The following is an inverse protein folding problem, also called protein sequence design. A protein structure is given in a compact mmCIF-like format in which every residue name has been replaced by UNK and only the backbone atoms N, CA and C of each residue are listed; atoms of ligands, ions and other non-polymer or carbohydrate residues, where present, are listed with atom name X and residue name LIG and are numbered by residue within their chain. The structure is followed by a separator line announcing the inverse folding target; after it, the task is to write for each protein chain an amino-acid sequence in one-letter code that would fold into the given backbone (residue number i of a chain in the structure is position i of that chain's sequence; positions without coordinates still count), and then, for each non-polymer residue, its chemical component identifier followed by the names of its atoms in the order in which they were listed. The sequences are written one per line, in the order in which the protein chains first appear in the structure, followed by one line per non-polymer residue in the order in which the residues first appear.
data_IF_419169386455
#
_entry.id   IF_419169386455
#
_cell.length_a   1.000
_cell.length_b   1.000
_cell.length_c   1.000
_cell.angle_alpha   90.00
_cell.angle_beta   90.00
_cell.angle_gamma   90.00
#
_symmetry.space_group_name_H-M   'P 1'
#
loop_
_entity.id
_entity.type
_entity.pdbx_description
1 polymer ?
#
# COMPACT_ATOMS: atom_id res chain seq x y z
N UNK A 1 -46.34 -1.05 9.10
CA UNK A 1 -45.19 -0.74 9.86
C UNK A 1 -44.00 -0.30 8.85
N UNK A 2 -43.65 0.83 8.49
CA UNK A 2 -42.21 1.41 8.27
C UNK A 2 -41.31 1.03 9.06
N UNK A 3 -40.22 0.22 8.56
CA UNK A 3 -39.19 -0.32 9.71
C UNK A 3 -37.98 1.07 9.79
N UNK A 4 -38.03 1.64 11.27
CA UNK A 4 -37.39 2.95 11.35
C UNK A 4 -36.48 2.24 11.83
N UNK A 5 -35.23 2.46 10.33
CA UNK A 5 -33.80 2.55 10.13
C UNK A 5 -33.34 3.12 11.40
N UNK A 6 -32.61 2.50 12.25
CA UNK A 6 -31.51 3.15 13.62
C UNK A 6 -30.68 3.43 12.86
N UNK A 7 -29.95 4.49 13.44
CA UNK A 7 -27.94 5.28 13.00
C UNK A 7 -27.80 5.35 14.45
N UNK A 8 -26.21 5.11 14.29
CA UNK A 8 -25.32 5.58 15.47
C UNK A 8 -24.84 6.89 15.31
N UNK A 9 -24.83 8.16 15.87
CA UNK A 9 -23.85 9.20 15.93
C UNK A 9 -23.24 9.79 16.89
N UNK A 10 -22.23 10.40 16.72
CA UNK A 10 -21.40 11.34 17.53
C UNK A 10 -21.45 12.51 17.19
N UNK A 11 -22.50 13.68 19.10
CA UNK A 11 -23.01 14.70 18.49
C UNK A 11 -21.81 15.58 19.71
N UNK A 12 -21.37 16.45 19.23
CA UNK A 12 -20.56 17.54 19.88
C UNK A 12 -20.76 18.58 20.49
N UNK A 13 -21.29 18.88 21.86
CA UNK A 13 -22.01 20.13 22.41
C UNK A 13 -21.15 20.90 23.37
N UNK A 14 -21.43 21.84 22.64
CA UNK A 14 -20.78 23.49 23.24
C UNK A 14 -20.95 23.31 24.69
N UNK A 15 -21.67 23.23 25.46
CA UNK A 15 -21.86 22.96 26.60
C UNK A 15 -22.65 21.46 27.06
N UNK A 16 -21.29 20.48 27.63
CA UNK A 16 -21.58 19.36 27.39
C UNK A 16 -22.95 18.85 28.61
N UNK A 17 -22.87 19.42 30.01
CA UNK A 17 -23.25 18.77 31.06
C UNK A 17 -24.55 19.41 31.17
N UNK A 18 -24.96 20.91 30.78
CA UNK A 18 -25.99 21.32 30.48
C UNK A 18 -27.21 20.90 29.53
N UNK A 19 -26.85 19.79 28.67
CA UNK A 19 -26.84 19.20 27.42
C UNK A 19 -27.81 17.94 27.35
N UNK A 20 -27.19 17.18 28.51
CA UNK A 20 -27.49 16.00 28.66
C UNK A 20 -29.20 15.28 28.56
N UNK A 21 -29.69 15.95 29.38
CA UNK A 21 -31.25 15.73 29.44
C UNK A 21 -31.97 15.85 28.07
N UNK A 22 -31.62 16.72 27.26
CA UNK A 22 -32.16 17.46 25.88
C UNK A 22 -31.54 16.13 25.16
N UNK A 23 -30.15 15.38 25.07
CA UNK A 23 -29.65 14.66 24.60
C UNK A 23 -30.37 13.45 24.69
N UNK A 24 -30.27 13.33 25.76
CA UNK A 24 -31.35 11.16 26.37
C UNK A 24 -32.74 11.73 25.75
N UNK A 25 -33.40 12.34 25.66
CA UNK A 25 -34.67 12.59 24.93
C UNK A 25 -34.75 12.36 23.59
N UNK A 26 -33.59 12.58 22.62
CA UNK A 26 -33.43 12.47 21.55
C UNK A 26 -33.51 10.19 21.20
N UNK A 27 -32.97 10.10 21.98
CA UNK A 27 -32.42 8.47 21.63
C UNK A 27 -31.75 7.62 22.79
N UNK A 28 -31.47 6.78 22.59
CA UNK A 28 -30.35 5.91 23.24
C UNK A 28 -29.10 6.26 23.73
N UNK A 29 -28.19 6.62 24.68
CA UNK A 29 -27.19 7.48 24.93
C UNK A 29 -26.57 5.94 25.14
N UNK A 30 -25.02 5.72 24.03
CA UNK A 30 -24.53 4.46 23.75
C UNK A 30 -22.99 4.40 24.62
N UNK A 31 -23.02 5.71 24.78
CA UNK A 31 -21.62 6.34 25.21
C UNK A 31 -21.51 8.02 25.71
N UNK A 32 -20.88 8.48 26.78
CA UNK A 32 -20.60 9.68 27.09
C UNK A 32 -19.15 10.17 26.99
N UNK A 33 -18.62 11.15 26.06
CA UNK A 33 -17.22 10.86 25.74
C UNK A 33 -17.16 12.63 26.59
N UNK A 34 -17.10 12.58 27.48
CA UNK A 34 -16.52 13.94 28.34
C UNK A 34 -15.24 14.14 27.89
N UNK A 35 -14.15 13.73 28.01
CA UNK A 35 -12.89 14.33 27.08
C UNK A 35 -13.17 14.83 25.90
N UNK A 36 -14.25 14.81 25.00
CA UNK A 36 -14.11 15.79 23.74
C UNK A 36 -15.77 16.73 23.77
N UNK A 37 -16.39 16.83 24.75
CA UNK A 37 -17.60 16.80 24.62
C UNK A 37 -18.44 16.61 24.04
N UNK A 38 -18.37 15.02 24.04
CA UNK A 38 -19.95 14.45 22.70
C UNK A 38 -20.37 13.19 23.96
N UNK A 39 -21.13 13.37 23.12
CA UNK A 39 -22.81 11.94 23.29
C UNK A 39 -22.77 11.36 22.09
N UNK A 40 -22.47 9.66 22.55
CA UNK A 40 -22.62 8.76 21.39
C UNK A 40 -23.91 8.24 21.64
N UNK A 41 -24.87 8.47 20.44
CA UNK A 41 -26.51 7.62 20.32
C UNK A 41 -26.89 7.44 19.30
N UNK A 42 -27.87 6.45 19.74
CA UNK A 42 -28.71 5.53 18.66
C UNK A 42 -29.81 6.43 18.35
N UNK A 43 -30.13 6.84 16.94
CA UNK A 43 -31.42 7.56 17.24
C UNK A 43 -31.96 7.29 15.70
N UNK A 44 -33.29 6.94 15.41
CA UNK A 44 -34.19 7.19 13.89
C UNK A 44 -33.39 8.14 12.80
N UNK A 45 -32.93 7.33 11.75
CA UNK A 45 -32.39 7.90 10.38
C UNK A 45 -33.08 9.37 10.55
N UNK A 46 -34.32 9.27 10.51
CA UNK A 46 -35.39 10.53 10.39
C UNK A 46 -35.22 11.84 10.78
N UNK A 47 -34.61 11.60 12.19
CA UNK A 47 -34.28 12.83 13.06
C UNK A 47 -32.78 13.22 13.16
N UNK A 48 -31.63 13.28 11.83
CA UNK A 48 -30.88 13.66 11.51
C UNK A 48 -30.77 14.58 11.39
N UNK A 49 -31.54 15.17 10.76
CA UNK A 49 -31.82 16.92 9.86
C UNK A 49 -32.49 17.78 11.65
N UNK A 50 -33.28 16.85 11.84
CA UNK A 50 -33.86 17.71 13.29
C UNK A 50 -32.40 18.01 14.78
N UNK A 51 -31.66 17.35 14.50
CA UNK A 51 -30.71 17.12 15.65
C UNK A 51 -29.59 17.56 14.92
N UNK A 52 -29.22 18.48 13.61
CA UNK A 52 -28.17 19.24 13.53
C UNK A 52 -28.76 20.43 14.24
N UNK A 53 -30.00 20.76 14.07
CA UNK A 53 -30.74 21.99 13.78
C UNK A 53 -30.95 22.55 15.77
N UNK A 54 -30.69 21.83 16.53
CA UNK A 54 -30.51 21.76 18.17
C UNK A 54 -29.37 22.87 18.47
N UNK A 55 -29.83 23.91 19.28
CA UNK A 55 -28.55 24.87 19.67
C UNK A 55 -28.15 24.34 20.61
N UNK A 56 -26.75 24.40 20.32
CA UNK A 56 -25.96 23.71 21.30
C UNK A 56 -25.07 23.04 20.65
N UNK A 57 -25.37 21.99 20.23
CA UNK A 57 -24.52 21.20 18.78
C UNK A 57 -23.70 21.74 18.15
N UNK A 58 -22.20 21.36 18.20
CA UNK A 58 -21.74 21.88 17.45
C UNK A 58 -21.53 20.69 15.83
N UNK A 59 -21.40 20.20 16.28
CA UNK A 59 -21.37 19.17 15.18
C UNK A 59 -21.65 18.01 15.38
N UNK A 60 -22.43 17.17 14.34
CA UNK A 60 -22.41 15.82 14.27
C UNK A 60 -22.28 14.61 13.04
N UNK A 61 -21.35 13.14 13.66
CA UNK A 61 -20.50 12.93 12.54
C UNK A 61 -21.50 11.19 12.78
N UNK A 62 -21.49 10.11 11.82
CA UNK A 62 -22.05 9.38 11.72
C UNK A 62 -20.98 8.51 12.55
N UNK A 63 -21.27 7.82 13.23
CA UNK A 63 -20.77 6.84 14.21
C UNK A 63 -20.30 5.70 12.89
N UNK A 64 -18.96 5.66 12.38
CA UNK A 64 -18.42 5.06 11.21
C UNK A 64 -17.42 3.62 11.90
N UNK A 65 -17.80 2.69 11.35
CA UNK A 65 -17.10 1.40 11.81
C UNK A 65 -15.47 1.95 11.42
N UNK A 66 -14.86 1.66 12.43
CA UNK A 66 -13.32 1.48 12.35
C UNK A 66 -12.70 0.13 12.17
N UNK A 67 -12.15 0.02 11.14
CA UNK A 67 -11.72 -1.37 10.63
C UNK A 67 -10.05 -1.60 10.47
N UNK A 68 -9.54 -2.09 10.42
CA UNK A 68 -7.87 -2.36 10.33
C UNK A 68 -7.59 -2.22 9.17
N UNK A 69 -6.19 -1.70 8.56
CA UNK A 69 -6.05 -1.03 7.07
C UNK A 69 -6.01 -2.32 6.22
N UNK A 70 -5.20 -3.41 6.58
CA UNK A 70 -5.22 -4.58 5.24
C UNK A 70 -6.34 -5.28 4.76
N UNK A 71 -7.50 -4.95 5.78
CA UNK A 71 -8.91 -5.69 5.26
C UNK A 71 -9.46 -4.93 4.61
N UNK A 72 -9.29 -2.96 4.84
CA UNK A 72 -9.92 -2.36 4.27
C UNK A 72 -8.86 -2.41 2.56
N UNK A 73 -7.77 -2.41 2.74
CA UNK A 73 -7.75 -2.68 0.87
C UNK A 73 -8.18 -4.18 0.25
N UNK A 74 -8.11 -4.93 0.63
CA UNK A 74 -9.39 -5.81 0.06
C UNK A 74 -10.30 -5.60 -0.23
N UNK A 75 -10.94 -4.87 0.96
CA UNK A 75 -12.43 -4.40 0.71
C UNK A 75 -12.65 -3.53 -0.44
N UNK A 76 -11.88 -2.74 -0.49
CA UNK A 76 -11.59 -2.06 -1.74
C UNK A 76 -11.79 -1.47 -3.06
N UNK A 77 -10.47 -2.69 -3.22
CA UNK A 77 -10.26 -3.28 -4.58
C UNK A 77 -10.97 -4.54 -4.85
N UNK A 78 -11.55 -5.00 -4.04
CA UNK A 78 -12.18 -6.32 -4.23
C UNK A 78 -11.53 -7.79 -4.21
N UNK A 79 -10.36 -7.46 -3.36
CA UNK A 79 -9.75 -8.87 -3.43
C UNK A 79 -9.79 -10.07 -2.38
N UNK A 80 -11.16 -9.73 -1.72
CA UNK A 80 -11.55 -11.04 -1.33
C UNK A 80 -12.52 -11.95 -1.92
N UNK A 81 -13.01 -11.19 -2.88
CA UNK A 81 -13.54 -11.93 -3.90
C UNK A 81 -12.84 -12.85 -5.09
N UNK A 82 -11.33 -12.36 -5.35
CA UNK A 82 -10.36 -12.91 -5.58
C UNK A 82 -9.91 -14.47 -5.14
N UNK A 83 -9.80 -13.88 -3.94
CA UNK A 83 -9.51 -15.06 -3.03
C UNK A 83 -10.58 -15.93 -2.91
N UNK A 84 -12.08 -15.62 -2.51
CA UNK A 84 -12.96 -16.82 -2.68
C UNK A 84 -13.01 -17.45 -4.01
N UNK A 85 -12.38 -17.16 -5.00
CA UNK A 85 -12.80 -17.68 -6.44
C UNK A 85 -11.12 -18.55 -6.64
N UNK A 86 -10.38 -18.40 -6.01
CA UNK A 86 -9.33 -19.07 -5.66
C UNK A 86 -8.05 -18.52 -6.15
N UNK A 87 -7.81 -17.65 -6.68
CA UNK A 87 -7.34 -16.77 -6.63
C UNK A 87 -5.84 -16.33 -6.21
N UNK A 88 -4.46 -16.58 -6.31
CA UNK A 88 -3.34 -16.50 -5.12
C UNK A 88 -2.27 -16.25 -5.83
N UNK A 89 -2.21 -15.94 -6.71
CA UNK A 89 -1.14 -15.57 -7.46
C UNK A 89 0.26 -16.91 -7.48
N UNK A 90 -0.12 -18.29 -7.47
CA UNK A 90 0.58 -19.46 -7.26
C UNK A 90 1.60 -19.20 -8.92
N UNK A 91 2.69 -19.49 -8.41
CA UNK A 91 3.72 -19.51 -9.46
C UNK A 91 4.63 -18.46 -9.93
N UNK A 92 3.70 -17.60 -9.69
CA UNK A 92 4.25 -16.15 -10.16
C UNK A 92 5.72 -15.18 -9.15
N UNK A 93 6.62 -15.60 -9.92
CA UNK A 93 8.01 -14.32 -9.28
C UNK A 93 7.65 -12.83 -9.34
N UNK A 94 7.54 -12.37 -8.52
CA UNK A 94 7.46 -10.42 -7.78
C UNK A 94 9.09 -10.23 -6.99
N UNK A 95 9.89 -10.00 -8.28
CA UNK A 95 10.77 -9.55 -7.53
C UNK A 95 10.52 -7.90 -6.78
N UNK A 96 10.84 -7.84 -5.81
CA UNK A 96 10.83 -6.53 -4.78
C UNK A 96 12.65 -5.75 -4.68
N UNK A 97 12.64 -4.81 -5.91
CA UNK A 97 13.78 -3.84 -5.54
C UNK A 97 13.55 -2.42 -4.32
N UNK A 98 14.15 -3.43 -3.71
CA UNK A 98 13.67 -2.38 -1.91
C UNK A 98 15.13 -2.77 -0.90
N UNK A 99 14.64 -2.54 0.27
CA UNK A 99 15.50 -2.40 1.73
C UNK A 99 16.20 -3.87 1.63
N UNK A 100 15.35 -5.04 0.99
CA UNK A 100 15.69 -6.07 1.35
C UNK A 100 14.04 -7.05 1.84
N UNK A 101 14.18 -8.53 2.16
CA UNK A 101 13.03 -9.07 2.16
C UNK A 101 13.63 -10.38 3.74
N UNK A 102 12.99 -10.02 4.46
CA UNK A 102 13.51 -10.92 5.95
C UNK A 102 12.28 -12.14 5.57
N UNK A 103 12.60 -13.29 6.57
CA UNK A 103 11.89 -14.60 6.66
C UNK A 103 10.81 -14.73 7.02
N UNK A 104 10.12 -13.51 6.97
CA UNK A 104 8.79 -13.42 7.78
C UNK A 104 8.22 -15.04 8.19
N UNK A 105 7.38 -14.89 8.65
CA UNK A 105 6.55 -16.64 9.45
C UNK A 105 5.47 -16.58 7.80
N UNK A 106 4.78 -15.23 7.17
CA UNK A 106 4.07 -15.33 6.64
C UNK A 106 4.54 -15.36 5.06
N UNK A 107 5.75 -15.59 4.89
CA UNK A 107 6.25 -15.71 3.55
C UNK A 107 6.82 -17.37 3.83
N UNK A 108 6.84 -17.86 5.02
CA UNK A 108 7.70 -19.25 4.85
C UNK A 108 7.36 -20.26 5.51
N UNK A 109 6.25 -19.88 6.30
CA UNK A 109 5.04 -20.88 7.38
C UNK A 109 4.25 -21.81 5.94
N UNK A 110 4.25 -22.86 5.76
CA UNK A 110 3.87 -23.96 4.63
C UNK A 110 4.43 -23.89 2.90
N UNK A 111 5.48 -23.62 2.77
CA UNK A 111 7.21 -23.85 2.17
C UNK A 111 7.89 -22.38 2.02
N UNK A 112 8.39 -22.03 1.97
CA UNK A 112 9.36 -20.70 2.07
C UNK A 112 9.11 -20.51 0.22
N UNK A 113 8.50 -19.19 0.19
CA UNK A 113 8.42 -18.21 -0.81
C UNK A 113 9.25 -17.39 -0.99
N UNK A 114 10.45 -16.69 -0.42
CA UNK A 114 11.29 -16.39 -0.20
C UNK A 114 12.41 -17.18 -1.59
N UNK A 115 12.15 -17.30 -2.85
CA UNK A 115 12.93 -18.33 -3.84
C UNK A 115 13.85 -18.07 -3.98
N UNK A 116 14.82 -16.43 -3.82
CA UNK A 116 15.90 -15.98 -4.48
C UNK A 116 16.27 -15.02 -3.77
N UNK A 117 17.35 -14.65 -3.19
CA UNK A 117 17.61 -13.06 -2.81
C UNK A 117 19.33 -12.56 -3.55
N UNK A 118 19.47 -11.65 -3.46
CA UNK A 118 20.37 -10.96 -4.32
C UNK A 118 20.52 -9.24 -3.64
N UNK A 119 21.75 -9.18 -2.73
CA UNK A 119 22.17 -8.36 -1.89
C UNK A 119 23.20 -7.38 -2.62
N UNK A 120 23.33 -6.21 -2.84
CA UNK A 120 24.55 -4.93 -4.04
C UNK A 120 24.69 -4.12 -3.02
N UNK A 121 24.63 -4.15 -1.33
CA UNK A 121 24.77 -3.02 -0.39
C UNK A 121 25.94 -3.90 0.49
N UNK A 122 25.58 -5.17 0.67
CA UNK A 122 27.04 -5.91 1.89
C UNK A 122 26.99 -7.25 1.50
N UNK A 123 26.66 -7.60 0.44
CA UNK A 123 27.30 -8.66 -0.77
C UNK A 123 26.57 -9.86 0.13
N UNK A 124 25.26 -10.15 1.19
CA UNK A 124 25.23 -11.35 1.67
C UNK A 124 24.21 -11.96 0.89
N UNK A 125 24.60 -13.27 1.20
CA UNK A 125 23.77 -14.92 0.08
C UNK A 125 22.05 -14.89 1.16
N UNK A 126 22.17 -14.95 2.66
CA UNK A 126 21.14 -14.86 2.94
C UNK A 126 20.13 -13.74 3.12
N UNK A 127 18.59 -14.19 2.86
CA UNK A 127 17.43 -13.02 3.00
C UNK A 127 17.16 -12.60 3.99
N UNK A 128 17.55 -10.86 4.34
CA UNK A 128 17.50 -9.91 5.19
C UNK A 128 16.96 -8.46 4.95
N UNK A 129 16.18 -7.98 5.77
CA UNK A 129 16.00 -6.93 5.58
C UNK A 129 16.33 -5.85 7.10
N UNK A 130 17.63 -4.76 7.14
CA UNK A 130 17.76 -4.42 8.03
C UNK A 130 17.25 -2.73 8.40
N UNK A 131 16.14 -2.76 7.31
CA UNK A 131 15.22 -1.41 7.48
C UNK A 131 13.60 -1.53 7.87
N UNK A 132 13.03 -2.97 7.05
CA UNK A 132 11.95 -3.06 7.28
C UNK A 132 11.13 -2.60 6.17
N UNK A 133 11.01 -1.78 5.27
CA UNK A 133 10.36 -1.34 4.13
C UNK A 133 9.48 -2.10 3.57
N UNK A 134 11.07 -3.08 2.77
CA UNK A 134 10.93 -3.97 1.65
C UNK A 134 10.35 -5.47 2.43
N UNK A 135 10.30 -5.51 3.06
CA UNK A 135 9.63 -6.99 4.05
C UNK A 135 8.28 -6.07 4.11
N UNK A 136 7.89 -4.73 4.80
CA UNK A 136 6.21 -4.65 4.14
C UNK A 136 5.34 -4.77 3.18
N UNK A 137 6.32 -3.97 2.14
CA UNK A 137 6.03 -4.16 0.65
C UNK A 137 6.19 -5.69 0.23
N UNK A 138 6.92 -6.67 0.61
CA UNK A 138 6.63 -7.90 0.46
C UNK A 138 5.48 -8.36 0.98
N UNK A 139 4.95 -8.04 2.07
CA UNK A 139 4.11 -8.66 3.27
C UNK A 139 2.52 -8.07 2.27
N UNK A 140 2.60 -6.87 1.64
CA UNK A 140 1.21 -6.17 1.31
C UNK A 140 0.96 -7.34 -0.23
N UNK A 141 2.32 -7.47 -1.42
CA UNK A 141 1.61 -8.54 -2.24
C UNK A 141 1.59 -9.47 -1.90
N UNK A 142 1.74 -10.17 -1.04
CA UNK A 142 1.68 -11.52 -0.93
C UNK A 142 1.87 -12.56 0.17
N UNK A 143 1.73 -11.60 1.47
CA UNK A 143 2.32 -12.45 2.78
C UNK A 143 0.69 -13.35 3.16
N UNK A 144 0.75 -14.22 3.64
CA UNK A 144 0.04 -15.28 3.59
C UNK A 144 -1.22 -15.04 4.98
N UNK A 145 -0.67 -14.37 5.55
CA UNK A 145 -1.17 -13.79 7.10
C UNK A 145 -1.13 -14.79 8.11
N UNK A 146 -0.26 -15.73 7.77
CA UNK A 146 -0.42 -17.11 9.05
C UNK A 146 -0.34 -16.32 10.56
N UNK A 147 1.01 -15.08 10.44
CA UNK A 147 0.99 -14.71 11.70
C UNK A 147 -0.37 -14.07 12.41
N UNK A 148 -0.98 -13.40 11.89
CA UNK A 148 -2.15 -12.52 11.81
C UNK A 148 -3.61 -13.87 11.81
N UNK A 149 -3.63 -15.13 11.57
CA UNK A 149 -4.55 -15.79 11.50
C UNK A 149 -5.47 -15.32 10.18
N UNK A 150 -4.87 -14.95 9.41
CA UNK A 150 -5.57 -14.30 8.01
C UNK A 150 -6.03 -12.85 8.15
N UNK A 151 -5.57 -12.22 9.19
CA UNK A 151 -6.74 -10.85 9.15
C UNK A 151 -5.26 -9.62 8.11
N UNK A 152 -4.63 -10.30 8.20
CA UNK A 152 -3.08 -9.13 7.43
C UNK A 152 -3.14 -9.76 6.26
N UNK A 153 -3.80 -10.83 5.51
CA UNK A 153 -3.08 -11.40 4.55
C UNK A 153 -2.94 -10.09 3.18
N UNK A 154 -2.00 -10.50 2.70
CA UNK A 154 -1.33 -10.07 1.37
C UNK A 154 -2.19 -9.93 -0.14
N UNK A 155 -2.67 -9.61 -1.16
CA UNK A 155 -3.18 -9.69 -2.25
C UNK A 155 -3.09 -10.95 -3.24
N UNK A 156 -1.95 -11.24 -3.30
CA UNK A 156 -1.06 -12.83 -3.89
C UNK A 156 -0.43 -13.55 -2.88
N UNK A 157 -1.59 -14.03 -1.64
CA UNK A 157 -0.75 -14.83 -1.25
C UNK A 157 -0.10 -16.23 -1.16
N UNK A 158 0.20 -16.64 -2.73
CA UNK A 158 1.14 -18.01 -2.87
C UNK A 158 1.98 -17.25 -4.08
N UNK A 159 2.02 -16.14 -4.46
CA UNK A 159 3.22 -15.48 -5.43
C UNK A 159 4.46 -16.13 -4.25
N UNK A 160 5.61 -16.16 -5.54
CA UNK A 160 7.17 -15.93 -4.64
C UNK A 160 7.42 -15.14 -4.79
N UNK A 161 8.40 -14.67 -3.80
CA UNK A 161 9.45 -13.43 -3.59
C UNK A 161 10.75 -13.35 -4.36
N UNK A 162 11.35 -12.75 -4.79
CA UNK A 162 12.22 -12.86 -5.14
C UNK A 162 13.25 -11.14 -4.71
N UNK A 163 14.27 -11.41 -3.60
CA UNK A 163 14.16 -10.20 -2.91
C UNK A 163 15.68 -9.59 -3.59
N UNK A 164 15.81 -8.20 -4.30
CA UNK A 164 16.66 -7.39 -4.59
C UNK A 164 17.31 -6.45 -3.61
N UNK A 165 17.90 -6.21 -2.95
CA UNK A 165 18.36 -5.28 -2.03
C UNK A 165 18.85 -4.17 -2.62
N UNK A 166 18.82 -3.18 -2.80
CA UNK A 166 19.45 -1.76 -3.48
C UNK A 166 19.53 -0.94 -2.70
N UNK A 167 19.17 -1.05 -1.55
CA UNK A 167 19.00 0.03 -0.10
C UNK A 167 19.32 -0.59 1.15
N UNK A 168 20.16 0.49 1.54
CA UNK A 168 20.77 -0.08 2.82
C UNK A 168 19.71 0.15 3.78
N UNK A 169 20.32 0.18 5.11
CA UNK A 169 19.35 0.28 6.38
C UNK A 169 18.69 1.79 7.29
N UNK A 170 19.17 3.00 6.33
CA UNK A 170 18.34 3.54 6.45
C UNK A 170 17.29 4.03 5.03
N UNK A 171 17.63 3.17 4.15
CA UNK A 171 16.59 3.29 3.16
C UNK A 171 16.96 4.05 2.36
N UNK A 172 18.36 4.27 1.76
CA UNK A 172 19.43 4.96 1.07
C UNK A 172 20.23 4.01 0.03
N UNK A 173 19.95 4.63 -0.84
CA UNK A 173 20.61 3.77 -2.03
C UNK A 173 21.27 4.61 -2.97
N UNK A 174 22.21 3.91 -4.19
CA UNK A 174 22.68 4.44 -5.01
C UNK A 174 22.16 4.45 -6.68
N UNK A 175 22.06 4.37 -8.19
CA UNK A 175 21.37 4.35 -8.80
C UNK A 175 22.23 3.44 -9.23
N UNK A 176 23.66 3.30 -9.34
CA UNK A 176 24.30 2.13 -9.84
C UNK A 176 23.80 0.74 -9.51
N UNK A 177 23.92 0.92 -8.13
CA UNK A 177 22.74 -0.68 -7.24
C UNK A 177 21.61 -0.68 -7.63
N UNK A 178 20.76 0.11 -8.00
CA UNK A 178 19.33 -0.28 -8.78
C UNK A 178 19.76 -0.86 -9.95
N UNK A 179 20.65 -0.02 -10.72
CA UNK A 179 20.82 -0.51 -12.23
C UNK A 179 21.35 -1.97 -12.39
N UNK A 180 22.09 -2.24 -11.33
CA UNK A 180 22.60 -3.50 -11.47
C UNK A 180 21.71 -4.57 -10.45
N UNK A 181 20.79 -4.11 -9.68
CA UNK A 181 19.73 -5.17 -9.39
C UNK A 181 18.74 -4.99 -10.71
N UNK A 182 18.49 -4.19 -11.50
CA UNK A 182 17.43 -4.57 -12.73
C UNK A 182 18.14 -5.29 -13.70
N UNK A 183 19.73 -5.52 -13.83
CA UNK A 183 20.11 -6.17 -14.82
C UNK A 183 20.26 -7.68 -14.63
N UNK A 184 20.75 -8.51 -12.83
CA UNK A 184 20.81 -9.16 -12.48
C UNK A 184 19.29 -9.79 -12.86
N UNK A 185 17.95 -9.44 -12.46
CA UNK A 185 16.57 -9.61 -12.55
C UNK A 185 16.45 -10.10 -14.44
N UNK A 186 17.02 -9.39 -15.20
CA UNK A 186 16.52 -9.80 -16.29
C UNK A 186 17.34 -11.13 -16.70
N UNK A 187 18.62 -11.10 -16.03
CA UNK A 187 19.58 -11.98 -16.22
C UNK A 187 18.98 -13.57 -15.85
N UNK A 188 17.73 -13.53 -14.75
CA UNK A 188 17.48 -14.14 -13.91
C UNK A 188 15.81 -14.70 -14.11
N UNK A 189 15.27 -14.02 -15.31
CA UNK A 189 14.24 -14.28 -15.24
C UNK A 189 13.46 -15.55 -15.08
N UNK A 190 14.26 -15.77 -16.44
CA UNK A 190 13.64 -18.00 -16.43
C UNK A 190 13.79 -18.40 -15.69
N UNK A 191 15.29 -18.19 -14.70
CA UNK A 191 15.23 -18.77 -13.70
C UNK A 191 14.33 -19.45 -12.36
N UNK A 192 13.78 -17.77 -12.01
CA UNK A 192 13.11 -17.58 -11.18
C UNK A 192 11.20 -17.60 -11.72
N UNK A 193 11.02 -17.28 -12.21
CA UNK A 193 9.96 -17.30 -13.03
C UNK A 193 9.30 -15.35 -12.51
N UNK A 194 10.35 -14.73 -13.06
CA UNK A 194 10.20 -13.37 -12.83
C UNK A 194 9.46 -12.53 -13.80
N UNK A 195 8.09 -12.75 -13.26
CA UNK A 195 6.87 -11.65 -14.34
C UNK A 195 6.58 -10.25 -13.70
N UNK A 196 7.10 -9.77 -12.52
CA UNK A 196 6.86 -8.49 -11.85
C UNK A 196 7.99 -8.03 -11.25
N UNK A 197 8.01 -7.20 -10.86
CA UNK A 197 9.42 -5.92 -10.21
C UNK A 197 8.48 -4.79 -9.89
N UNK A 198 8.45 -4.78 -8.63
CA UNK A 198 8.14 -4.15 -7.88
C UNK A 198 8.89 -2.81 -6.94
N UNK A 199 8.92 -2.03 -7.74
CA UNK A 199 9.85 -0.36 -7.43
C UNK A 199 8.85 0.68 -6.23
N UNK A 200 9.18 0.18 -5.08
CA UNK A 200 8.66 0.99 -4.39
C UNK A 200 9.59 2.43 -3.66
N UNK A 201 10.74 2.80 -4.45
CA UNK A 201 11.80 3.56 -4.49
C UNK A 201 11.98 4.55 -5.61
N UNK A 202 12.30 5.58 -4.98
CA UNK A 202 12.38 6.21 -6.58
C UNK A 202 13.68 7.98 -5.89
N UNK A 203 14.00 8.40 -6.88
CA UNK A 203 14.36 10.15 -6.79
C UNK A 203 13.92 11.06 -7.09
N UNK A 204 13.58 12.49 -6.33
CA UNK A 204 12.79 13.37 -6.40
C UNK A 204 14.21 14.46 -6.67
N UNK A 205 15.26 14.36 -7.01
CA UNK A 205 16.10 15.12 -7.53
C UNK A 205 15.70 15.80 -9.28
N UNK A 206 15.64 17.26 -9.23
CA UNK A 206 15.39 17.74 -10.35
C UNK A 206 16.25 17.37 -11.33
N UNK A 207 17.70 16.97 -11.32
CA UNK A 207 18.42 16.78 -12.13
C UNK A 207 18.16 15.39 -13.08
N UNK A 208 17.38 14.64 -11.81
CA UNK A 208 17.35 13.18 -12.70
C UNK A 208 15.28 12.97 -13.28
N UNK A 209 14.84 13.83 -13.39
CA UNK A 209 13.69 14.29 -14.27
C UNK A 209 13.68 14.02 -15.49
N UNK A 210 14.16 13.26 -15.97
CA UNK A 210 14.46 13.39 -17.53
C UNK A 210 14.70 11.59 -18.06
N UNK A 211 13.33 11.99 -19.28
CA UNK A 211 12.77 10.13 -19.41
C UNK A 211 14.17 9.67 -20.34
N UNK A 212 15.32 10.52 -20.54
CA UNK A 212 16.38 9.46 -20.66
C UNK A 212 17.79 9.67 -19.42
N UNK A 213 17.34 9.55 -18.49
CA UNK A 213 17.80 9.25 -17.18
C UNK A 213 17.94 8.23 -17.22
N UNK A 214 19.30 7.49 -16.48
CA UNK A 214 19.64 6.23 -16.35
C UNK A 214 18.70 5.09 -15.96
N UNK A 215 17.83 5.60 -14.81
CA UNK A 215 17.11 5.27 -13.79
C UNK A 215 15.76 4.54 -14.92
N UNK A 216 15.30 5.71 -15.54
CA UNK A 216 14.45 5.41 -16.68
C UNK A 216 14.60 4.08 -17.69
N UNK A 217 16.07 4.46 -18.56
CA UNK A 217 16.31 3.13 -19.40
C UNK A 217 16.50 1.89 -18.95
N UNK A 218 16.71 2.10 -17.39
CA UNK A 218 17.17 0.72 -16.63
C UNK A 218 15.49 0.65 -16.59
N UNK A 219 14.52 0.73 -16.16
CA UNK A 219 13.35 -0.01 -16.11
C UNK A 219 12.28 0.00 -17.19
N UNK A 220 12.90 0.49 -18.03
CA UNK A 220 12.47 0.45 -20.08
C UNK A 220 13.05 -0.87 -20.28
N UNK A 221 14.56 -1.19 -19.98
CA UNK A 221 14.95 -2.27 -20.63
C UNK A 221 14.56 -3.49 -19.84
N UNK A 222 14.07 -3.61 -18.66
CA UNK A 222 13.52 -4.87 -17.54
C UNK A 222 11.89 -4.65 -18.27
N UNK A 223 11.10 -3.61 -18.72
CA UNK A 223 10.07 -3.91 -19.76
C UNK A 223 10.18 -4.20 -20.79
N UNK A 224 10.92 -3.91 -21.59
CA UNK A 224 11.36 -4.72 -22.96
C UNK A 224 11.83 -5.85 -22.99
N UNK A 225 12.36 -6.63 -21.81
CA UNK A 225 12.64 -8.24 -21.52
C UNK A 225 11.33 -8.82 -20.89
N UNK A 226 9.86 -8.39 -21.12
CA UNK A 226 8.96 -8.73 -21.11
C UNK A 226 8.42 -8.47 -19.91
N UNK A 227 8.99 -8.16 -19.08
CA UNK A 227 8.56 -8.20 -16.99
C UNK A 227 7.61 -6.43 -17.12
N UNK A 228 6.99 -7.08 -16.43
CA UNK A 228 5.64 -5.85 -16.16
C UNK A 228 6.40 -4.71 -14.62
N UNK A 229 6.53 -3.89 -15.04
CA UNK A 229 7.17 -3.11 -13.90
C UNK A 229 6.43 -2.11 -13.38
N UNK A 230 6.29 -1.90 -11.87
CA UNK A 230 5.62 -1.50 -11.46
C UNK A 230 6.27 -0.34 -10.71
N UNK A 231 5.97 1.15 -10.70
CA UNK A 231 7.04 1.85 -9.96
C UNK A 231 5.87 2.60 -8.96
N UNK A 232 6.36 3.35 -7.82
CA UNK A 232 5.41 4.34 -6.97
C UNK A 232 5.56 5.70 -7.64
N UNK A 233 4.60 6.35 -7.94
CA UNK A 233 4.56 7.91 -8.19
C UNK A 233 5.52 8.83 -7.52
N UNK A 234 5.72 8.64 -6.16
CA UNK A 234 6.51 9.47 -5.08
C UNK A 234 5.26 10.11 -4.33
N UNK A 235 5.95 10.52 -2.98
CA UNK A 235 5.63 11.12 -1.91
C UNK A 235 5.59 13.17 -2.05
N UNK A 236 5.51 13.67 -3.17
CA UNK A 236 6.08 15.04 -3.30
C UNK A 236 5.03 15.75 -3.89
N UNK A 237 3.89 15.30 -3.83
CA UNK A 237 2.28 15.42 -3.94
C UNK A 237 2.25 16.93 -3.31
N UNK A 238 1.20 17.76 -3.18
CA UNK A 238 -0.05 17.63 -4.26
C UNK A 238 0.24 18.14 -5.16
N UNK A 239 1.50 18.86 -5.56
CA UNK A 239 2.08 19.85 -6.35
C UNK A 239 1.67 18.89 -7.70
N UNK A 240 1.70 20.02 -9.16
CA UNK A 240 1.46 19.44 -10.29
C UNK A 240 3.22 19.24 -10.60
N UNK A 241 3.33 18.35 -11.29
CA UNK A 241 5.10 17.63 -12.27
C UNK A 241 5.63 17.08 -10.87
N UNK A 242 4.96 16.20 -9.74
CA UNK A 242 5.61 16.11 -8.62
C UNK A 242 6.07 14.62 -8.73
N UNK A 243 5.72 13.75 -9.94
CA UNK A 243 5.81 12.08 -10.03
C UNK A 243 7.61 11.78 -10.18
N UNK A 244 8.07 11.19 -9.23
CA UNK A 244 9.39 10.75 -8.93
C UNK A 244 9.79 10.03 -10.42
N UNK A 245 11.61 10.07 -10.19
CA UNK A 245 12.16 8.93 -11.24
C UNK A 245 12.23 7.59 -10.33
N UNK A 246 11.65 6.52 -11.06
CA UNK A 246 11.32 6.12 -12.52
C UNK A 246 10.23 6.11 -12.88
N UNK A 247 9.12 7.12 -11.94
CA UNK A 247 7.60 6.89 -12.38
C UNK A 247 7.51 7.89 -13.47
N UNK A 248 8.31 8.76 -14.39
CA UNK A 248 7.53 9.52 -14.91
C UNK A 248 8.14 8.65 -16.37
N UNK A 249 8.60 7.38 -16.08
CA UNK A 249 8.55 6.68 -17.64
C UNK A 249 7.18 5.97 -18.50
N UNK A 250 7.26 6.33 -19.63
CA UNK A 250 5.65 6.13 -20.69
C UNK A 250 5.54 4.28 -20.34
N UNK A 251 6.64 3.68 -20.33
CA UNK A 251 6.59 2.10 -20.62
C UNK A 251 5.75 1.50 -19.22
N UNK A 252 6.20 1.55 -17.58
CA UNK A 252 6.26 1.04 -16.48
C UNK A 252 4.82 2.09 -16.61
N UNK A 253 4.44 0.82 -15.48
CA UNK A 253 2.98 1.30 -14.59
C UNK A 253 3.43 2.36 -13.08
N UNK A 254 2.86 3.20 -13.11
CA UNK A 254 3.26 4.45 -12.47
C UNK A 254 1.91 4.15 -11.04
N UNK A 255 2.14 4.14 -9.90
CA UNK A 255 0.97 3.83 -8.95
C UNK A 255 0.87 5.20 -7.93
N UNK A 256 0.24 6.09 -7.90
CA UNK A 256 -0.27 7.29 -6.68
C UNK A 256 -1.13 6.13 -5.38
N UNK A 257 -1.62 6.83 -4.88
CA UNK A 257 -1.89 7.05 -3.60
C UNK A 257 -3.87 6.98 -4.03
N UNK A 258 -4.56 6.37 -3.59
CA UNK A 258 -6.07 7.16 -3.56
C UNK A 258 -6.53 7.40 -2.99
N UNK A 259 -5.78 7.17 -1.42
CA UNK A 259 -6.47 8.05 -0.59
C UNK A 259 -5.45 8.68 0.85
N UNK A 260 -4.44 9.53 0.16
CA UNK A 260 -3.96 10.41 0.44
C UNK A 260 -4.23 11.35 1.23
N UNK A 261 -5.75 11.62 1.00
CA UNK A 261 -6.63 12.63 1.73
C UNK A 261 -6.97 12.40 3.12
N UNK A 262 -6.74 11.28 3.93
CA UNK A 262 -6.62 10.78 5.21
C UNK A 262 -5.25 11.45 6.15
N UNK A 263 -5.88 11.71 6.92
CA UNK A 263 -4.86 12.05 8.15
C UNK A 263 -4.02 10.35 8.73
N UNK A 264 -3.05 11.06 8.46
CA UNK A 264 -1.64 9.83 8.41
C UNK A 264 -2.00 9.47 10.32
N UNK A 265 -3.22 8.33 10.88
CA UNK A 265 -2.85 8.24 12.51
C UNK A 265 -1.66 7.14 12.76
N UNK A 266 -0.34 7.79 12.26
CA UNK A 266 0.61 6.56 12.50
C UNK A 266 1.84 7.48 13.49
N UNK A 267 1.96 6.90 14.35
CA UNK A 267 3.07 7.07 15.25
C UNK A 267 4.70 7.45 14.42
N UNK A 268 4.66 8.47 14.37
CA UNK A 268 5.99 9.00 13.81
C UNK A 268 5.96 9.57 12.64
N UNK A 269 4.95 8.73 11.46
CA UNK A 269 5.66 9.27 10.78
C UNK A 269 5.25 10.84 9.49
N UNK A 270 4.91 11.31 10.25
CA UNK A 270 4.63 13.19 10.06
C UNK A 270 4.39 13.28 8.60
N UNK A 271 3.85 12.81 8.00
CA UNK A 271 3.14 12.66 6.08
C UNK A 271 2.20 13.36 6.22
N UNK A 272 2.22 14.90 4.91
CA UNK A 272 1.32 15.54 5.44
C UNK A 272 0.18 15.08 4.56
N UNK A 273 -1.15 15.41 4.46
CA UNK A 273 -1.88 15.11 4.13
C UNK A 273 -1.94 15.15 2.46
N UNK A 274 -2.60 14.06 1.45
CA UNK A 274 -1.95 14.29 -0.20
C UNK A 274 -0.59 14.56 -0.98
N UNK A 275 -0.09 13.59 -0.17
CA UNK A 275 1.57 13.32 -0.73
C UNK A 275 1.66 12.46 -2.07
N UNK A 276 0.72 12.26 -2.35
CA UNK A 276 0.65 11.03 -3.85
C UNK A 276 1.08 12.21 -4.69
N UNK A 277 2.30 12.00 -5.53
CA UNK A 277 2.80 12.55 -6.52
C UNK A 277 2.04 12.71 -7.84
N UNK A 278 1.71 13.67 -8.00
CA UNK A 278 0.95 13.89 -9.55
C UNK A 278 1.56 14.78 -10.50
N UNK A 279 0.56 14.16 -11.75
CA UNK A 279 0.92 14.35 -13.33
C UNK A 279 0.78 16.15 -13.58
N UNK A 280 0.99 16.72 -14.78
CA UNK A 280 2.00 15.53 -15.78
C UNK A 280 3.12 15.59 -15.26
N UNK A 281 4.02 14.34 -16.39
CA UNK A 281 5.52 14.29 -16.18
C UNK A 281 5.92 15.65 -16.88
N UNK A 282 7.12 16.20 -16.78
CA UNK A 282 8.00 17.60 -17.51
C UNK A 282 7.72 17.01 -19.01
N UNK A 283 7.68 16.27 -19.58
CA UNK A 283 7.16 15.82 -20.93
C UNK A 283 5.62 15.81 -21.42
N UNK A 284 4.88 16.29 -20.34
CA UNK A 284 3.65 16.42 -20.76
C UNK A 284 2.81 14.67 -20.75
N UNK A 285 4.14 13.60 -20.21
CA UNK A 285 2.77 12.78 -19.99
C UNK A 285 2.00 12.22 -18.65
N UNK A 286 0.88 11.37 -19.28
CA UNK A 286 0.05 11.46 -18.30
C UNK A 286 0.14 10.19 -17.48
N UNK A 287 0.56 10.98 -15.62
CA UNK A 287 1.41 9.88 -14.59
C UNK A 287 0.13 10.40 -13.52
N UNK A 288 -0.06 9.36 -12.57
CA UNK A 288 0.24 7.99 -12.49
C UNK A 288 -0.79 7.68 -13.46
N UNK A 289 -0.51 6.17 -13.80
CA UNK A 289 -1.37 5.35 -14.90
C UNK A 289 -2.70 4.86 -13.96
N UNK A 290 -2.34 4.42 -12.26
CA UNK A 290 -3.31 4.27 -11.68
C UNK A 290 -3.32 4.26 -10.60
N UNK A 291 -4.48 4.21 -9.53
CA UNK A 291 -4.12 4.42 -8.09
C UNK A 291 -4.60 3.47 -7.33
N UNK A 292 -4.32 2.68 -5.81
CA UNK A 292 -4.59 1.99 -4.94
C UNK A 292 -4.35 2.41 -3.95
N UNK A 293 -4.93 2.04 -2.47
CA UNK A 293 -4.84 2.43 -1.12
C UNK A 293 -3.86 2.38 -0.94
N UNK A 294 -2.93 3.72 0.40
CA UNK A 294 -1.50 3.29 0.19
C UNK A 294 -1.42 4.38 1.43
N UNK A 295 -2.54 4.88 1.99
CA UNK A 295 -2.59 5.10 3.72
C UNK A 295 -3.08 4.25 4.68
N UNK A 296 -2.00 4.47 5.95
CA UNK A 296 -2.16 3.39 7.11
C UNK A 296 -2.24 2.10 6.56
N UNK A 297 -1.63 1.60 5.37
CA UNK A 297 -1.47 0.00 5.71
C UNK A 297 -0.10 -0.62 6.62
N UNK A 298 -1.51 -1.92 7.19
CA UNK A 298 -0.89 -3.02 8.02
C UNK A 298 -0.30 -4.11 7.20
N UNK A 299 0.91 -3.80 7.40
CA UNK A 299 2.18 -5.13 6.67
C UNK A 299 2.91 -5.60 7.81
N UNK A 300 3.96 -7.02 6.90
CA UNK A 300 4.86 -7.73 7.66
C UNK A 300 5.86 -6.98 8.01
N UNK A 301 6.43 -7.11 9.15
CA UNK A 301 7.35 -6.21 10.09
C UNK A 301 8.83 -6.81 10.49
N UNK A 302 9.68 -6.07 10.59
CA UNK A 302 10.87 -7.22 10.93
C UNK A 302 10.95 -6.87 12.68
N UNK A 303 11.55 -8.12 12.84
CA UNK A 303 11.72 -8.35 14.15
C UNK A 303 12.98 -7.14 14.84
N UNK A 304 12.85 -6.08 15.38
CA UNK A 304 14.15 -5.35 15.57
C UNK A 304 14.12 -5.42 16.86
N UNK A 305 14.86 -5.87 18.10
CA UNK A 305 15.57 -5.55 19.34
C UNK A 305 16.90 -5.61 19.04
N UNK A 306 17.53 -3.88 18.67
CA UNK A 306 18.83 -4.28 18.96
C UNK A 306 19.03 -3.92 20.40
N UNK A 307 19.74 -4.35 21.10
CA UNK A 307 20.67 -3.77 21.99
C UNK A 307 21.93 -3.81 22.11
N UNK A 308 22.72 -2.59 22.22
CA UNK A 308 24.24 -2.20 22.39
C UNK A 308 24.74 -3.15 23.45
N UNK A 309 25.90 -4.24 23.31
CA UNK A 309 26.31 -4.64 24.37
C UNK A 309 27.15 -3.33 24.48
N UNK A 310 27.83 -3.90 25.81
CA UNK A 310 29.06 -2.86 26.15
C UNK A 310 30.56 -2.78 25.54
N UNK A 311 30.55 -3.79 24.68
CA UNK A 311 31.06 -3.63 23.91
C UNK A 311 31.64 -3.14 22.49
N UNK A 312 30.12 -2.55 21.93
CA UNK A 312 30.04 -2.27 20.79
C UNK A 312 29.23 -2.90 19.74
N UNK A 313 29.10 -3.91 20.17
CA UNK A 313 28.48 -5.28 19.14
C UNK A 313 26.87 -4.98 19.21
N UNK A 314 26.42 -4.95 18.18
CA UNK A 314 24.96 -5.14 17.93
C UNK A 314 24.51 -6.55 18.22
N UNK A 315 23.52 -6.92 19.28
CA UNK A 315 23.10 -8.20 18.83
C UNK A 315 21.62 -7.97 18.68
N UNK A 316 21.03 -8.74 18.24
CA UNK A 316 19.41 -8.82 17.74
C UNK A 316 19.18 -10.06 19.05
N UNK A 317 18.23 -9.82 19.79
CA UNK A 317 17.50 -10.42 20.73
C UNK A 317 16.13 -10.65 19.84
N UNK A 318 15.84 -11.56 20.10
CA UNK A 318 14.69 -12.50 20.13
C UNK A 318 13.66 -12.48 20.73
N UNK A 319 13.76 -11.43 22.16
CA UNK A 319 13.02 -11.79 23.60
C UNK A 319 11.53 -11.28 22.91
N UNK A 320 10.75 -11.80 23.31
CA UNK A 320 9.01 -12.06 23.52
C UNK A 320 8.53 -10.88 23.19
N UNK A 321 7.52 -11.48 21.58
CA UNK A 321 6.74 -10.96 21.00
C UNK A 321 6.87 -9.92 20.12
N UNK A 322 7.61 -10.09 18.94
CA UNK A 322 8.29 -8.86 18.26
C UNK A 322 6.23 -8.56 17.43
N UNK A 323 6.30 -7.35 17.46
CA UNK A 323 5.23 -6.74 16.39
C UNK A 323 5.50 -7.32 15.15
N UNK A 324 4.57 -8.13 15.02
CA UNK A 324 4.77 -9.40 13.09
C UNK A 324 4.18 -8.28 12.23
N UNK A 325 3.49 -7.21 12.59
CA UNK A 325 2.80 -6.15 11.92
C UNK A 325 3.41 -4.69 12.10
N UNK A 326 3.42 -4.17 11.16
CA UNK A 326 3.46 -2.44 11.30
C UNK A 326 2.81 -1.63 10.33
N UNK A 327 2.53 -0.35 10.80
CA UNK A 327 1.63 0.70 9.66
C UNK A 327 2.46 1.54 8.63
N UNK A 328 2.55 1.53 7.73
CA UNK A 328 2.93 2.54 6.99
C UNK A 328 2.29 3.03 5.72
N UNK A 329 2.16 4.65 5.70
CA UNK A 329 1.58 5.27 4.53
C UNK A 329 2.60 5.74 3.38
N UNK A 330 2.35 5.85 2.26
CA UNK A 330 2.91 6.34 1.14
C UNK A 330 2.74 5.88 -0.38
N UNK A 331 2.95 6.26 -1.67
CA UNK A 331 2.69 5.55 -2.96
C UNK A 331 3.23 3.98 -2.71
N UNK A 332 4.65 4.28 -1.88
CA UNK A 332 5.08 3.03 -1.69
C UNK A 332 4.84 1.32 -1.02
N UNK A 333 3.46 1.99 -0.52
CA UNK A 333 2.36 1.13 -0.10
C UNK A 333 1.10 0.85 -1.11
N UNK A 334 1.03 2.12 -1.56
CA UNK A 334 -0.09 1.70 -3.18
C UNK A 334 0.57 0.24 -3.86
N UNK A 335 1.71 0.65 -4.54
CA UNK A 335 2.84 -0.19 -5.49
C UNK A 335 2.46 -1.62 -5.57
N UNK A 336 3.01 -1.87 -4.43
CA UNK A 336 2.81 -3.48 -4.12
C UNK A 336 1.08 -4.10 -4.40
N UNK A 337 0.29 -3.08 -3.75
CA UNK A 337 -1.29 -3.67 -3.76
C UNK A 337 -1.60 -3.97 -5.52
N UNK A 338 -1.17 -3.16 -6.26
CA UNK A 338 -0.72 -3.42 -7.99
C UNK A 338 0.17 -4.75 -8.44
N UNK A 339 0.78 -4.69 -7.82
CA UNK A 339 1.58 -6.03 -8.21
C UNK A 339 1.01 -7.00 -7.70
N UNK A 340 0.30 -7.02 -6.43
CA UNK A 340 -0.23 -8.03 -6.33
C UNK A 340 -1.36 -8.60 -6.84
N UNK A 341 -1.94 -7.51 -7.33
CA UNK A 341 -3.13 -7.76 -8.30
C UNK A 341 -3.00 -8.30 -9.52
N UNK A 342 -1.29 -7.70 -10.54
CA UNK A 342 -1.21 -8.48 -11.28
C UNK A 342 -0.45 -9.83 -11.36
N UNK A 343 -0.01 -10.13 -10.03
CA UNK A 343 0.52 -11.36 -9.47
C UNK A 343 -0.97 -12.71 -9.27
N UNK A 344 -2.04 -11.85 -9.22
CA UNK A 344 -3.64 -12.66 -9.36
C UNK A 344 -3.68 -12.96 -10.98
N UNK A 345 -3.23 -12.30 -11.47
CA UNK A 345 -3.84 -11.52 -13.02
C UNK A 345 -2.77 -12.84 -14.25
N UNK A 346 -1.64 -12.90 -13.78
CA UNK A 346 -0.52 -13.72 -14.48
C UNK A 346 -0.77 -15.00 -13.89
N UNK A 347 -0.94 -15.50 -12.54
CA UNK A 347 -1.28 -17.00 -12.39
C UNK A 347 -2.44 -17.24 -12.97
N UNK A 348 -3.52 -16.62 -13.48
CA UNK A 348 -4.90 -17.40 -14.23
C UNK A 348 -4.47 -17.04 -15.61
N UNK A 349 -3.73 -16.10 -16.07
CA UNK A 349 -3.54 -15.85 -17.31
C UNK A 349 -2.05 -16.31 -17.68
N UNK A 350 -1.49 -17.02 -17.27
CA UNK A 350 -0.07 -16.62 -17.62
C UNK A 350 0.56 -15.97 -18.94
N UNK A 351 -0.21 -16.50 -20.17
CA UNK A 351 0.07 -16.11 -21.47
C UNK A 351 0.09 -14.64 -22.12
N UNK A 352 0.07 -13.68 -20.61
CA UNK A 352 -0.26 -12.56 -21.15
C UNK A 352 1.39 -11.55 -21.20
N UNK A 353 1.20 -10.78 -21.73
CA UNK A 353 2.03 -9.94 -22.30
C UNK A 353 2.01 -8.50 -20.78
N UNK A 354 3.25 -8.02 -20.81
CA UNK A 354 3.36 -6.94 -19.90
C UNK A 354 2.66 -5.65 -20.75
N UNK A 355 2.44 -5.69 -22.04
CA UNK A 355 1.86 -5.04 -22.91
C UNK A 355 0.09 -4.98 -22.52
N UNK A 356 -0.59 -6.36 -22.83
CA UNK A 356 -1.69 -6.58 -22.62
C UNK A 356 -1.92 -6.52 -21.12
N UNK A 357 -1.28 -6.43 -19.96
CA UNK A 357 -1.07 -6.47 -18.69
C UNK A 357 -1.98 -5.06 -18.49
N UNK A 358 -0.66 -4.43 -19.12
CA UNK A 358 -1.03 -2.85 -18.74
C UNK A 358 -2.44 -2.36 -19.68
N UNK A 359 -2.73 -2.55 -20.99
CA UNK A 359 -4.02 -2.25 -21.02
C UNK A 359 -5.39 -3.12 -20.56
N UNK A 360 -5.49 -4.26 -19.75
CA UNK A 360 -6.21 -4.80 -19.11
C UNK A 360 -6.33 -3.57 -17.46
N UNK A 361 -5.18 -3.71 -17.10
CA UNK A 361 -5.34 -2.52 -16.19
C UNK A 361 -6.09 -1.46 -15.86
N UNK A 362 -5.91 -0.87 -17.26
CA UNK A 362 -6.75 0.38 -17.54
C UNK A 362 -8.22 0.30 -17.85
N UNK A 363 -8.48 -0.68 -18.36
CA UNK A 363 -10.01 -0.74 -18.77
C UNK A 363 -10.69 -1.21 -17.45
N UNK A 364 -10.04 -1.80 -15.84
CA UNK A 364 -10.45 -2.83 -14.52
C UNK A 364 -10.64 -1.29 -13.62
N UNK A 365 -10.64 -0.46 -14.01
CA UNK A 365 -10.17 0.42 -13.19
C UNK A 365 -11.90 1.36 -12.87
N UNK A 366 -11.88 1.64 -11.71
CA UNK A 366 -12.89 2.62 -11.21
C UNK A 366 -12.84 4.17 -10.70
N UNK A 367 -13.41 4.99 -11.73
CA UNK A 367 -13.59 6.52 -11.40
C UNK A 367 -13.93 7.25 -10.35
N UNK A 368 -12.74 7.86 -9.61
CA UNK A 368 -13.08 8.13 -8.54
C UNK A 368 -13.73 9.84 -8.39
N UNK A 369 -13.85 10.16 -9.54
CA UNK A 369 -14.53 11.92 -9.93
C UNK A 369 -13.21 12.67 -9.53
N UNK A 370 -11.72 12.10 -8.96
CA UNK A 370 -10.48 13.09 -9.08
C UNK A 370 -10.32 13.23 -10.35
N UNK A 371 -9.38 14.90 -10.68
CA UNK A 371 -8.50 15.14 -11.59
C UNK A 371 -7.49 13.68 -12.14
N UNK A 372 -7.54 13.60 -13.37
CA UNK A 372 -6.64 12.63 -13.58
C UNK A 372 -4.91 12.83 -13.44
N UNK A 373 -4.93 13.75 -12.86
CA UNK A 373 -3.44 13.89 -12.12
C UNK A 373 -2.92 13.41 -11.30
N UNK A 374 -4.37 13.17 -10.40
CA UNK A 374 -3.85 12.90 -9.41
C UNK A 374 -4.58 10.92 -9.37
N UNK A 375 -5.49 10.51 -9.85
CA UNK A 375 -5.71 9.48 -10.18
C UNK A 375 -5.70 8.49 -11.27
N UNK A 376 -4.94 8.89 -12.41
CA UNK A 376 -4.50 8.65 -13.35
C UNK A 376 -5.77 7.91 -14.13
N UNK A 377 -6.00 6.34 -14.63
CA UNK A 377 -7.07 5.77 -14.93
C UNK A 377 -8.79 6.03 -14.12
N UNK A 378 -7.84 5.56 -12.49
CA UNK A 378 -8.78 5.51 -11.58
C UNK A 378 -8.05 4.70 -10.60
N UNK A 379 -9.38 4.08 -9.40
CA UNK A 379 -8.68 2.55 -8.76
C UNK A 379 -8.46 1.30 -9.33
N UNK A 380 -7.52 0.75 -9.22
CA UNK A 380 -7.28 -0.63 -9.17
C UNK A 380 -8.91 -1.05 -8.76
N UNK A 381 -9.39 -2.24 -9.44
CA UNK A 381 -10.78 -3.38 -9.41
C UNK A 381 -10.08 -4.49 -9.62
N UNK A 382 -9.58 -5.52 -8.59
CA UNK A 382 -9.36 -6.58 -9.02
C UNK A 382 -10.62 -7.36 -9.76
N UNK A 383 -11.37 -7.79 -9.65
CA UNK A 383 -12.56 -8.46 -10.02
C UNK A 383 -12.75 -8.49 -11.58
N UNK A 384 -12.28 -6.48 -11.92
CA UNK A 384 -12.88 -6.14 -12.95
C UNK A 384 -11.63 -6.32 -14.07
N UNK A 385 -10.72 -6.84 -12.98
CA UNK A 385 -9.57 -7.28 -13.95
C UNK A 385 -8.87 -8.23 -14.29
N UNK A 386 -9.73 -9.52 -12.92
CA UNK A 386 -10.04 -11.05 -13.80
C UNK A 386 -10.56 -11.61 -14.76
N UNK A 387 -12.16 -10.92 -14.44
CA UNK A 387 -13.05 -10.78 -15.48
C UNK A 387 -13.81 -9.55 -15.97
N UNK A 388 -12.92 -9.28 -17.09
CA UNK A 388 -13.20 -8.24 -17.69
C UNK A 388 -14.23 -8.06 -18.65
#
# INVERSE_FOLDING_TARGET
MVDKRKVQVIIHCAEYEKKQQSIENLGYIKYKLPMINAYVLEIDEAQLEYVKSINGIISMEMDTHITTQMNRVNDIIEGHWAHEKGYYGRGVGVAVVDTGITLHKDFVEYGNRVIAFKDFINQRTEPYDDNGHGTHVAGIIGGNGYSSKGKYKGIAPECNFIGVKVLDHRGDGNISDVLAGLQWIIDNRKKYNIRIVNISVGTSSKDNLDENSLLVQGVNAVWDNGIVVIVAAGNNGPGPMSISTPGISRKVITVGSSDDNVAAEVYGSGRAKDYSGRGPTPFCIKKPDIVAPGSNIISCNISRYSTKTKSGDIRFSTTESPMMYTIKSGTSMATPVVSGAIALLLSAHPELTNREVKLRLRSCTVDLGQPWEKQGWGLLNIRKLLEP
#
